data_IF_073959943271
#
_entry.id   IF_073959943271
#
_cell.length_a   1.000
_cell.length_b   1.000
_cell.length_c   1.000
_cell.angle_alpha   90.00
_cell.angle_beta   90.00
_cell.angle_gamma   90.00
#
_symmetry.space_group_name_H-M   'P 1'
#
loop_
_entity.id
_entity.type
_entity.pdbx_description
1 polymer ?
#
# COMPACT_ATOMS: atom_id res chain seq x y z
N UNK A 1 -5.50 -4.22 -9.11
CA UNK A 1 -4.17 -5.11 -9.86
C UNK A 1 -3.25 -5.92 -8.61
N UNK A 2 -3.06 -6.90 -8.46
CA UNK A 2 -2.33 -7.83 -8.02
C UNK A 2 -1.24 -6.67 -6.84
N UNK A 3 -0.50 -6.00 -7.77
CA UNK A 3 0.74 -5.71 -7.26
C UNK A 3 0.04 -4.45 -6.07
N UNK A 4 -1.00 -3.71 -5.98
CA UNK A 4 -1.54 -2.38 -4.74
C UNK A 4 -1.75 -3.72 -3.94
N UNK A 5 -2.50 -4.71 -4.31
CA UNK A 5 -3.07 -6.05 -2.94
C UNK A 5 -2.13 -6.06 -2.52
N UNK A 6 -0.54 -6.29 -2.80
CA UNK A 6 0.67 -7.13 -1.65
C UNK A 6 1.26 -5.45 -1.49
N UNK A 7 0.55 -4.14 -1.40
CA UNK A 7 1.13 -3.05 -0.76
C UNK A 7 0.04 -3.10 0.38
N UNK A 8 -1.26 -2.88 -0.05
CA UNK A 8 -2.17 -3.28 1.41
C UNK A 8 -1.95 -4.71 2.29
N UNK A 9 -1.33 -5.82 1.51
CA UNK A 9 -1.41 -6.88 2.47
C UNK A 9 0.20 -6.63 3.24
N UNK A 10 1.22 -5.89 2.74
CA UNK A 10 1.92 -5.66 3.53
C UNK A 10 1.49 -4.18 4.71
N UNK A 11 1.25 -3.59 4.22
CA UNK A 11 0.47 -2.28 5.15
C UNK A 11 0.03 -2.83 6.15
N UNK A 12 -0.67 -4.31 6.18
CA UNK A 12 -1.69 -4.90 6.96
C UNK A 12 -0.46 -5.64 8.09
N UNK A 13 0.46 -6.09 7.72
CA UNK A 13 1.59 -6.74 8.54
C UNK A 13 2.60 -6.04 9.28
N UNK A 14 3.17 -4.83 8.09
CA UNK A 14 3.70 -3.49 8.85
C UNK A 14 3.46 -2.16 9.56
N UNK A 15 2.20 -2.29 9.76
CA UNK A 15 1.44 -1.20 10.64
C UNK A 15 1.39 -1.08 11.63
N UNK A 16 1.75 -0.25 12.40
CA UNK A 16 2.16 0.56 13.60
C UNK A 16 0.28 0.40 13.98
N UNK A 17 -0.68 0.26 13.95
CA UNK A 17 -1.98 0.18 14.21
C UNK A 17 -2.87 -1.53 14.34
N UNK A 18 -3.59 -1.32 14.94
CA UNK A 18 -4.78 -2.73 14.25
C UNK A 18 -4.66 -3.52 13.25
N UNK A 19 -4.57 -4.83 12.80
CA UNK A 19 -5.03 -4.93 11.67
C UNK A 19 -6.34 -5.12 11.13
N UNK A 20 -6.24 -4.84 9.92
CA UNK A 20 -7.47 -4.43 9.53
C UNK A 20 -8.22 -5.63 7.82
N UNK A 21 -7.34 -6.26 7.88
CA UNK A 21 -7.85 -7.41 6.83
C UNK A 21 -8.38 -8.53 7.67
N UNK A 22 -9.81 -8.74 6.86
CA UNK A 22 -10.22 -9.83 7.26
C UNK A 22 -10.57 -11.27 6.82
N UNK A 23 -10.63 -11.19 5.41
CA UNK A 23 -10.52 -11.91 4.31
C UNK A 23 -9.66 -11.73 2.79
N UNK A 24 -8.54 -12.75 2.52
CA UNK A 24 -8.41 -12.52 1.17
C UNK A 24 -8.99 -13.28 0.36
N UNK A 25 -9.39 -12.88 -0.58
CA UNK A 25 -10.57 -13.31 -1.47
C UNK A 25 -9.99 -13.69 -2.90
N UNK A 26 -9.04 -13.14 -3.59
CA UNK A 26 -8.51 -13.58 -4.89
C UNK A 26 -7.29 -12.85 -5.21
N UNK A 27 -6.76 -12.73 -6.15
CA UNK A 27 -5.38 -12.40 -6.42
C UNK A 27 -5.69 -10.58 -6.46
N UNK A 28 -6.81 -10.39 -6.54
CA UNK A 28 -7.10 -9.00 -6.69
C UNK A 28 -8.24 -8.21 -5.44
N UNK A 29 -8.82 -9.00 -4.94
CA UNK A 29 -9.71 -8.68 -3.99
C UNK A 29 -9.50 -9.06 -2.55
N UNK A 30 -9.78 -8.46 -1.78
CA UNK A 30 -9.02 -8.45 -0.45
C UNK A 30 -10.15 -7.76 0.06
N UNK A 31 -11.27 -8.82 1.43
CA UNK A 31 -11.88 -7.55 2.54
C UNK A 31 -11.20 -7.00 3.43
N UNK A 32 -11.70 -5.85 3.87
CA UNK A 32 -11.08 -5.32 5.07
C UNK A 32 -12.23 -4.39 5.90
N UNK A 33 -11.76 -4.26 6.82
CA UNK A 33 -12.57 -2.91 7.75
C UNK A 33 -12.98 -1.69 7.12
N UNK A 34 -14.23 -1.48 7.42
CA UNK A 34 -14.22 -0.20 6.33
C UNK A 34 -14.22 1.23 7.45
N UNK A 35 -13.56 0.76 8.73
CA UNK A 35 -13.04 1.68 9.42
C UNK A 35 -11.72 2.35 9.19
N UNK A 36 -10.99 1.22 8.77
CA UNK A 36 -9.70 1.41 8.07
C UNK A 36 -9.60 1.99 6.66
N UNK A 37 -10.18 1.97 6.09
CA UNK A 37 -10.36 2.53 4.61
C UNK A 37 -10.00 3.85 4.32
N UNK A 38 -9.91 4.89 5.12
CA UNK A 38 -9.29 6.17 4.79
C UNK A 38 -7.84 5.96 5.54
N UNK A 39 -7.09 5.13 6.20
CA UNK A 39 -5.73 5.12 6.62
C UNK A 39 -5.23 4.65 5.41
N UNK A 40 -5.74 3.09 4.79
CA UNK A 40 -5.25 2.40 3.84
C UNK A 40 -4.95 2.97 2.80
N UNK A 41 -6.09 4.08 2.43
CA UNK A 41 -5.73 5.12 1.03
C UNK A 41 -4.64 6.48 1.09
N UNK A 42 -4.31 6.85 2.75
CA UNK A 42 -3.40 7.93 2.78
C UNK A 42 -2.23 6.95 2.85
N UNK A 43 -1.70 5.77 3.57
CA UNK A 43 -0.54 5.35 4.03
C UNK A 43 -0.44 4.70 2.04
N UNK A 44 -0.99 4.17 1.63
CA UNK A 44 -0.78 3.51 0.12
C UNK A 44 -0.21 5.53 -0.76
N UNK A 45 -1.17 6.65 -0.62
CA UNK A 45 -0.60 7.64 -1.31
C UNK A 45 0.96 7.68 -1.05
N UNK A 46 1.12 7.72 0.48
CA UNK A 46 2.71 8.10 0.54
C UNK A 46 3.04 6.90 0.17
N UNK A 47 3.16 5.64 0.09
CA UNK A 47 4.02 4.81 -0.18
C UNK A 47 4.48 5.37 -2.14
N UNK A 48 3.27 5.33 -2.67
CA UNK A 48 3.33 5.61 -4.10
C UNK A 48 4.09 6.81 -4.10
N UNK A 49 3.85 8.03 -3.28
CA UNK A 49 4.41 9.44 -3.72
C UNK A 49 6.07 8.80 -3.25
N UNK A 50 6.57 7.98 -2.13
CA UNK A 50 7.95 8.27 -1.74
C UNK A 50 8.28 7.18 -2.97
N UNK A 51 8.17 5.98 -3.63
CA UNK A 51 8.48 5.39 -4.58
C UNK A 51 8.83 5.58 -5.74
N UNK A 52 7.47 7.24 -6.32
CA UNK A 52 8.14 8.19 -7.31
C UNK A 52 8.71 9.08 -6.95
N UNK A 53 9.01 9.56 -5.88
CA UNK A 53 9.99 10.78 -5.73
C UNK A 53 11.40 9.92 -6.05
N UNK A 54 11.71 8.36 -5.42
CA UNK A 54 12.74 7.49 -5.58
C UNK A 54 12.79 7.25 -7.36
N UNK A 55 12.11 7.08 -7.73
CA UNK A 55 12.29 6.52 -9.14
C UNK A 55 12.73 7.65 -10.08
N UNK A 56 12.15 9.11 -9.81
CA UNK A 56 12.29 10.51 -10.10
C UNK A 56 13.94 10.79 -10.10
N UNK A 57 14.23 10.45 -8.93
CA UNK A 57 15.62 10.98 -8.42
C UNK A 57 16.95 10.22 -9.09
N UNK A 58 16.80 8.95 -9.18
CA UNK A 58 17.45 7.81 -9.51
C UNK A 58 17.57 8.48 -11.26
N UNK A 59 16.55 8.89 -12.30
CA UNK A 59 16.61 8.98 -13.68
C UNK A 59 18.13 10.37 -13.41
N UNK A 60 18.08 11.54 -12.49
CA UNK A 60 18.62 12.58 -12.81
C UNK A 60 20.33 12.18 -11.80
N UNK A 61 20.46 11.11 -11.63
CA UNK A 61 21.97 11.03 -10.83
C UNK A 61 22.65 10.07 -11.86
N UNK A 62 22.02 9.84 -13.28
CA UNK A 62 23.66 9.14 -13.92
C UNK A 62 23.26 10.04 -15.15
N UNK A 63 24.38 11.21 -14.94
CA UNK A 63 24.84 11.61 -15.99
C UNK A 63 26.26 12.43 -15.45
#
# INVERSE_FOLDING_TARGET
DAAVKQLILNLNSKGSGPAFLIEDLDETHAFVDATAIPRIRSELDKLLEENTYTAALEVRGGL
#
